data_IF_999106768179
#
_entry.id   IF_999106768179
#
_cell.length_a   1.000
_cell.length_b   1.000
_cell.length_c   1.000
_cell.angle_alpha   90.00
_cell.angle_beta   90.00
_cell.angle_gamma   90.00
#
_symmetry.space_group_name_H-M   'P 1'
#
loop_
_entity.id
_entity.type
_entity.pdbx_description
1 polymer ?
#
# COMPACT_ATOMS: atom_id res chain seq x y z
N UNK A 1 -14.01 -4.44 -23.01
CA UNK A 1 -12.76 -3.56 -21.82
C UNK A 1 -13.08 -3.41 -20.47
N UNK A 2 -12.89 -4.30 -19.37
CA UNK A 2 -12.66 -4.17 -17.76
C UNK A 2 -11.62 -2.97 -17.78
N UNK A 3 -12.59 -1.85 -16.88
CA UNK A 3 -11.21 -1.12 -16.23
C UNK A 3 -11.05 -1.80 -14.90
N UNK A 4 -9.97 -1.90 -14.62
CA UNK A 4 -9.80 -2.42 -12.77
C UNK A 4 -9.94 -1.27 -12.19
N UNK A 5 -11.19 -0.89 -11.47
CA UNK A 5 -11.12 0.13 -10.40
C UNK A 5 -9.89 -0.14 -9.01
N UNK A 6 -8.70 0.92 -9.40
CA UNK A 6 -7.82 0.25 -8.68
C UNK A 6 -7.13 1.85 -8.06
N UNK A 7 -7.17 1.56 -6.58
CA UNK A 7 -6.88 2.92 -5.28
C UNK A 7 -5.93 2.75 -5.15
N UNK A 8 -4.93 4.09 -5.35
CA UNK A 8 -3.87 4.44 -5.22
C UNK A 8 -3.65 4.87 -3.68
N UNK A 9 -2.53 4.61 -2.77
CA UNK A 9 -2.60 5.50 -1.38
C UNK A 9 -1.39 5.95 -1.75
N UNK A 10 -1.43 7.03 -0.61
CA UNK A 10 -0.11 8.49 -0.63
C UNK A 10 0.91 7.78 -0.33
N UNK A 11 1.74 8.54 -0.77
CA UNK A 11 3.39 8.17 -0.15
C UNK A 11 4.07 9.15 1.23
N UNK A 12 3.04 9.75 1.91
CA UNK A 12 3.52 10.76 2.94
C UNK A 12 3.09 10.25 4.09
N UNK A 13 2.18 8.96 4.20
CA UNK A 13 1.31 8.09 5.83
C UNK A 13 1.83 6.95 5.20
N UNK A 14 1.87 5.90 6.46
CA UNK A 14 2.47 4.84 6.32
C UNK A 14 0.95 4.35 5.88
N UNK A 15 0.89 3.24 5.01
CA UNK A 15 -0.50 2.27 4.55
C UNK A 15 -1.13 1.65 5.57
N UNK A 16 -0.36 1.48 7.03
CA UNK A 16 -1.36 0.95 8.29
C UNK A 16 -1.77 1.99 8.78
N UNK A 17 -1.72 3.47 8.63
CA UNK A 17 -2.41 4.07 9.24
C UNK A 17 -4.04 4.28 9.71
N UNK A 18 -4.71 4.03 10.52
CA UNK A 18 -5.55 4.43 10.87
C UNK A 18 -6.90 4.67 9.89
N UNK A 19 -6.15 6.11 9.44
CA UNK A 19 -7.47 6.97 8.58
C UNK A 19 -7.80 5.84 7.48
N UNK A 20 -6.89 5.21 6.93
CA UNK A 20 -6.50 4.32 5.83
C UNK A 20 -7.87 2.78 6.08
N UNK A 21 -8.51 2.52 7.27
CA UNK A 21 -8.85 1.62 7.60
C UNK A 21 -10.57 1.80 7.24
N UNK A 22 -11.45 2.46 7.26
CA UNK A 22 -12.20 2.97 6.54
C UNK A 22 -12.53 2.87 4.95
N UNK A 23 -11.49 3.34 4.57
CA UNK A 23 -10.94 2.89 3.42
C UNK A 23 -11.28 1.74 2.81
N UNK A 24 -10.47 0.76 3.64
CA UNK A 24 -10.01 -0.54 3.12
C UNK A 24 -11.28 -1.84 3.44
N UNK A 25 -12.04 -0.97 4.63
CA UNK A 25 -13.45 -2.18 4.73
C UNK A 25 -14.33 -1.47 3.44
N UNK A 26 -14.40 -0.25 2.87
CA UNK A 26 -15.19 -0.28 1.68
C UNK A 26 -14.36 -0.64 0.72
N UNK A 27 -13.67 -0.89 0.25
CA UNK A 27 -12.73 -2.00 -0.71
C UNK A 27 -12.64 -3.29 -0.99
N UNK A 28 -13.21 -3.71 1.02
CA UNK A 28 -13.13 -5.07 1.00
C UNK A 28 -14.85 -5.62 0.40
N UNK A 29 -15.80 -4.46 0.77
CA UNK A 29 -17.19 -4.46 0.74
C UNK A 29 -17.30 -4.36 -0.89
N UNK A 30 -16.77 -3.58 -1.53
CA UNK A 30 -16.88 -3.82 -3.23
C UNK A 30 -16.26 -4.62 -3.93
N UNK A 31 -15.39 -4.98 -3.66
CA UNK A 31 -14.45 -6.03 -4.23
C UNK A 31 -13.22 -5.28 -5.13
N UNK A 32 -12.61 -4.02 -4.50
CA UNK A 32 -11.88 -3.65 -5.22
C UNK A 32 -10.27 -3.53 -4.49
N UNK A 33 -9.55 -3.88 -5.60
CA UNK A 33 -8.08 -4.06 -5.12
C UNK A 33 -7.64 -2.72 -4.57
N UNK A 34 -6.65 -2.45 -3.94
CA UNK A 34 -6.07 -1.83 -3.49
C UNK A 34 -4.77 -1.46 -4.10
N UNK A 35 -4.17 -0.51 -4.60
CA UNK A 35 -2.78 -0.19 -5.43
C UNK A 35 -2.09 -0.03 -4.18
N UNK A 36 -0.87 -0.13 -3.86
CA UNK A 36 0.10 0.23 -2.33
C UNK A 36 1.30 0.56 -3.03
N UNK A 37 1.80 1.90 -2.96
CA UNK A 37 3.29 2.01 -2.90
C UNK A 37 4.20 1.56 -2.13
N UNK A 38 4.81 0.61 -2.41
CA UNK A 38 5.72 -0.14 -1.45
C UNK A 38 7.33 -0.04 -1.87
N UNK A 39 8.28 0.09 -1.48
CA UNK A 39 9.50 0.61 -2.18
C UNK A 39 10.19 2.02 -2.31
N UNK A 40 11.36 1.75 -2.80
CA UNK A 40 11.48 2.99 -3.32
C UNK A 40 10.84 3.91 -4.54
N UNK A 41 10.20 5.29 -4.24
CA UNK A 41 9.77 5.91 -5.19
C UNK A 41 11.10 6.48 -5.64
N UNK A 42 11.09 6.99 -6.88
CA UNK A 42 12.14 7.42 -7.46
C UNK A 42 12.48 9.05 -7.08
N UNK A 43 11.79 9.25 -5.97
CA UNK A 43 11.88 10.63 -4.98
C UNK A 43 13.34 10.19 -4.35
N UNK A 44 13.78 11.85 -3.30
CA UNK A 44 14.96 11.61 -2.80
C UNK A 44 14.06 11.85 -1.06
N UNK A 45 13.90 11.16 -0.86
CA UNK A 45 12.67 10.25 0.35
C UNK A 45 13.56 9.49 1.08
N UNK A 46 12.97 9.31 2.32
CA UNK A 46 13.38 8.20 2.79
C UNK A 46 12.20 6.91 2.57
N UNK A 47 12.45 5.66 2.52
CA UNK A 47 11.39 4.83 2.03
C UNK A 47 11.09 4.22 3.46
N UNK A 48 10.85 5.01 4.03
CA UNK A 48 10.27 4.57 5.78
C UNK A 48 9.12 4.33 5.92
N UNK A 49 7.73 5.27 4.90
CA UNK A 49 6.41 4.78 4.97
C UNK A 49 6.25 3.72 3.94
N UNK A 50 7.31 3.70 2.75
CA UNK A 50 7.18 2.64 1.97
C UNK A 50 7.23 1.18 2.54
N UNK A 51 7.86 0.63 3.69
CA UNK A 51 7.98 -0.92 4.46
C UNK A 51 7.47 -1.58 4.36
N UNK A 52 7.48 -2.89 3.43
CA UNK A 52 6.62 -3.78 2.98
C UNK A 52 6.28 -4.57 4.89
N UNK A 53 6.52 -4.46 5.74
CA UNK A 53 5.90 -4.83 6.71
C UNK A 53 4.47 -3.93 7.04
N UNK A 54 4.50 -3.06 6.59
CA UNK A 54 3.25 -2.26 6.46
C UNK A 54 1.64 -2.76 6.18
N UNK A 55 2.13 -3.92 5.25
CA UNK A 55 1.12 -4.76 4.63
C UNK A 55 0.88 -6.07 5.07
N UNK A 56 1.58 -6.19 5.73
CA UNK A 56 1.27 -7.20 6.70
C UNK A 56 0.33 -7.07 7.91
N UNK A 57 0.88 -5.64 8.15
CA UNK A 57 -0.18 -5.05 9.17
C UNK A 57 -1.69 -4.88 8.47
N UNK A 58 -1.59 -4.64 7.74
CA UNK A 58 -2.74 -4.55 6.63
C UNK A 58 -3.37 -5.69 6.52
N UNK A 59 -3.10 -6.92 5.86
CA UNK A 59 -3.19 -7.93 5.67
C UNK A 59 -3.85 -8.90 6.56
N UNK A 60 -3.47 -8.67 7.83
CA UNK A 60 -3.88 -9.18 9.19
C UNK A 60 -4.90 -8.69 9.47
N UNK A 61 -5.44 -7.26 9.15
CA UNK A 61 -6.00 -6.40 9.88
C UNK A 61 -7.60 -6.44 8.90
N UNK A 62 -7.62 -7.17 7.38
CA UNK A 62 -8.11 -7.03 6.40
C UNK A 62 -7.93 -8.00 5.04
N UNK A 63 -8.51 -9.69 5.85
CA UNK A 63 -7.49 -10.83 5.38
C UNK A 63 -8.47 -10.97 3.58
N UNK A 64 -9.56 -10.34 3.57
CA UNK A 64 -10.17 -10.53 2.26
C UNK A 64 -9.69 -9.12 1.62
N UNK A 65 -8.90 -8.28 2.38
CA UNK A 65 -8.43 -7.42 1.05
C UNK A 65 -7.46 -7.80 0.15
N UNK A 66 -7.80 -7.53 -1.43
CA UNK A 66 -7.15 -7.83 -2.01
C UNK A 66 -5.57 -6.57 -2.44
N UNK A 67 -4.68 -6.74 -1.60
CA UNK A 67 -3.38 -5.69 -1.95
C UNK A 67 -2.37 -5.78 -2.89
N UNK A 68 -2.37 -4.95 -3.80
CA UNK A 68 -1.38 -4.90 -4.77
C UNK A 68 -0.59 -4.38 -4.53
N UNK A 69 0.98 -4.90 -4.01
CA UNK A 69 2.03 -4.31 -4.19
C UNK A 69 2.90 -3.54 -5.21
N UNK A 70 2.83 -2.39 -5.51
CA UNK A 70 3.62 -1.72 -6.58
C UNK A 70 4.79 -1.50 -6.12
N UNK A 71 6.07 -1.06 -7.03
CA UNK A 71 7.71 -1.18 -7.10
C UNK A 71 8.55 -2.13 -6.20
N UNK A 72 7.82 -3.29 -6.17
CA UNK A 72 8.53 -4.78 -5.61
C UNK A 72 9.08 -4.65 -4.17
N UNK A 73 8.33 -3.98 -3.12
CA UNK A 73 8.96 -3.94 -1.56
C UNK A 73 10.34 -3.58 -1.75
N UNK A 74 11.09 -3.16 -2.53
CA UNK A 74 12.75 -3.17 -2.96
C UNK A 74 13.14 -2.13 -1.74
N UNK A 75 13.58 -2.45 -0.43
CA UNK A 75 14.14 -1.95 0.65
C UNK A 75 15.42 -0.71 0.08
N UNK A 76 14.89 0.46 -0.16
CA UNK A 76 16.04 1.21 -0.63
C UNK A 76 16.85 1.37 0.59
N UNK A 77 18.13 0.59 0.52
CA UNK A 77 19.37 1.02 1.60
C UNK A 77 20.11 2.30 0.81
N UNK A 78 19.86 3.25 0.94
CA UNK A 78 20.82 4.74 1.19
C UNK A 78 21.82 4.10 0.35
N UNK A 79 22.44 3.19 -0.45
CA UNK A 79 24.10 3.26 -0.93
C UNK A 79 24.67 4.66 -0.47
N UNK A 80 25.76 4.46 0.49
CA UNK A 80 26.25 5.83 0.12
C UNK A 80 27.36 6.25 -1.05
#
# INVERSE_FOLDING_TARGET
>A
MYRPKILAISIWITPNHASYFPLYAECVELNIPVLILTGHTAVNLSNETGRPSSLDDIALHFPELIIIAGHAGILGVKSL
#
